data_IF_440302302768
#
_entry.id   IF_440302302768
#
_cell.length_a   1.000
_cell.length_b   1.000
_cell.length_c   1.000
_cell.angle_alpha   90.00
_cell.angle_beta   90.00
_cell.angle_gamma   90.00
#
_symmetry.space_group_name_H-M   'P 1'
#
loop_
_entity.id
_entity.type
_entity.pdbx_description
1 polymer ?
#
# COMPACT_ATOMS: atom_id res chain seq x y z
N UNK A 1 -40.69 -62.81 24.81
CA UNK A 1 -40.46 -61.75 24.50
C UNK A 1 -39.37 -61.18 23.29
N UNK A 2 -40.12 -60.59 22.07
CA UNK A 2 -38.87 -60.04 20.82
C UNK A 2 -38.94 -58.48 21.12
N UNK A 3 -37.87 -57.85 21.01
CA UNK A 3 -38.21 -56.55 21.67
C UNK A 3 -37.61 -55.78 20.04
N UNK A 4 -38.22 -54.95 18.98
CA UNK A 4 -38.23 -54.73 17.74
C UNK A 4 -37.90 -53.21 18.25
N UNK A 5 -36.43 -52.93 17.94
CA UNK A 5 -35.65 -51.94 17.82
C UNK A 5 -36.21 -51.46 16.25
N UNK A 6 -37.08 -50.01 16.18
CA UNK A 6 -37.38 -49.12 15.67
C UNK A 6 -35.87 -48.36 15.16
N UNK A 7 -35.36 -48.74 13.90
CA UNK A 7 -34.60 -47.91 13.52
C UNK A 7 -35.35 -46.24 12.60
N UNK A 8 -35.43 -44.88 13.44
CA UNK A 8 -35.90 -43.77 13.09
C UNK A 8 -34.66 -43.25 12.26
N UNK A 9 -34.57 -43.40 10.77
CA UNK A 9 -33.64 -42.78 9.56
C UNK A 9 -33.89 -41.18 9.47
N UNK A 10 -32.94 -40.15 10.50
CA UNK A 10 -33.53 -38.73 9.80
C UNK A 10 -32.62 -38.48 8.78
N UNK A 11 -33.41 -38.25 7.60
CA UNK A 11 -33.02 -37.75 6.63
C UNK A 11 -33.15 -36.30 6.30
N UNK A 12 -31.63 -35.67 7.10
CA UNK A 12 -31.89 -34.62 7.03
C UNK A 12 -31.31 -33.90 5.02
N UNK A 13 -32.52 -33.49 4.81
CA UNK A 13 -32.75 -33.06 3.47
C UNK A 13 -31.79 -31.40 3.49
N UNK A 14 -30.74 -31.32 3.03
CA UNK A 14 -29.72 -30.24 2.70
C UNK A 14 -30.51 -29.68 1.68
N UNK A 15 -31.53 -28.41 2.36
CA UNK A 15 -31.80 -27.54 1.38
C UNK A 15 -30.60 -26.48 1.06
N UNK A 16 -29.99 -26.98 -0.30
CA UNK A 16 -28.98 -26.06 -1.41
C UNK A 16 -29.60 -24.59 -0.99
N UNK A 17 -29.60 -23.71 0.11
CA UNK A 17 -29.43 -22.28 0.09
C UNK A 17 -28.84 -21.81 -1.56
N UNK A 18 -30.03 -21.10 -2.09
CA UNK A 18 -29.51 -20.67 -3.62
C UNK A 18 -27.87 -19.84 -2.99
N UNK A 19 -26.89 -19.95 -3.62
CA UNK A 19 -25.82 -19.31 -3.69
C UNK A 19 -26.12 -18.24 -4.47
N UNK A 20 -26.87 -17.04 -3.50
CA UNK A 20 -27.04 -15.77 -4.40
C UNK A 20 -25.40 -15.06 -4.77
N UNK A 21 -25.75 -15.46 -6.37
CA UNK A 21 -24.87 -14.79 -6.92
C UNK A 21 -24.44 -13.36 -6.30
N UNK A 22 -23.21 -12.53 -5.84
CA UNK A 22 -23.41 -11.54 -5.73
C UNK A 22 -22.77 -10.58 -6.90
N UNK A 23 -23.25 -9.27 -7.02
CA UNK A 23 -22.79 -8.14 -7.86
C UNK A 23 -22.54 -7.30 -7.17
N UNK A 24 -21.25 -6.70 -7.32
CA UNK A 24 -21.09 -5.47 -7.45
C UNK A 24 -20.60 -4.08 -8.09
N UNK A 25 -21.07 -2.77 -7.31
CA UNK A 25 -20.06 -1.85 -8.41
C UNK A 25 -18.67 -1.34 -7.54
N UNK A 26 -17.47 -1.43 -8.71
CA UNK A 26 -16.13 -0.74 -7.66
C UNK A 26 -16.12 0.89 -8.19
N UNK A 27 -15.47 1.88 -7.43
CA UNK A 27 -15.33 2.75 -7.59
C UNK A 27 -14.21 3.76 -6.97
N UNK A 28 -13.51 4.64 -7.58
CA UNK A 28 -12.65 5.88 -6.11
C UNK A 28 -13.47 5.61 -5.58
N UNK A 29 -13.16 5.46 -4.22
CA UNK A 29 -13.72 6.02 -3.12
C UNK A 29 -13.15 7.24 -2.58
N UNK A 30 -11.97 7.73 -2.50
CA UNK A 30 -11.71 9.11 -2.80
C UNK A 30 -13.05 10.00 -3.39
N UNK A 31 -13.17 9.36 -4.70
CA UNK A 31 -14.53 10.05 -5.94
C UNK A 31 -13.93 11.12 -6.93
N UNK A 32 -13.97 12.36 -7.15
CA UNK A 32 -13.50 12.56 -8.70
C UNK A 32 -13.68 13.93 -8.99
N UNK A 33 -12.58 14.15 -9.89
CA UNK A 33 -12.83 15.60 -9.91
C UNK A 33 -14.11 16.43 -11.24
N UNK A 34 -14.52 16.98 -10.95
CA UNK A 34 -15.72 17.42 -11.94
C UNK A 34 -15.76 17.11 -13.25
N UNK A 35 -14.73 17.31 -14.00
CA UNK A 35 -13.77 17.53 -15.19
C UNK A 35 -13.21 16.11 -16.22
N UNK A 36 -13.08 15.66 -14.67
CA UNK A 36 -12.18 14.42 -14.84
C UNK A 36 -13.03 13.06 -15.54
N UNK A 37 -12.60 11.90 -16.05
CA UNK A 37 -12.82 10.55 -16.18
C UNK A 37 -13.08 10.40 -14.83
N UNK A 38 -14.45 9.48 -14.98
CA UNK A 38 -15.51 8.96 -13.86
C UNK A 38 -15.73 7.70 -14.01
N UNK A 39 -14.95 6.66 -14.13
CA UNK A 39 -15.42 5.12 -14.67
C UNK A 39 -15.54 4.27 -13.42
N UNK A 40 -16.78 3.74 -12.92
CA UNK A 40 -17.02 2.68 -11.97
C UNK A 40 -16.69 1.17 -13.10
N UNK A 41 -16.65 0.22 -12.16
CA UNK A 41 -16.47 -1.45 -12.82
C UNK A 41 -17.57 -1.85 -12.25
N UNK A 42 -18.71 -2.78 -12.72
CA UNK A 42 -20.01 -3.83 -12.41
C UNK A 42 -19.03 -4.69 -12.28
N UNK A 43 -19.40 -5.72 -11.61
CA UNK A 43 -18.72 -7.37 -11.80
C UNK A 43 -19.85 -8.02 -10.96
N UNK A 44 -19.90 -9.34 -11.46
CA UNK A 44 -20.90 -9.78 -10.95
C UNK A 44 -20.50 -11.64 -11.06
N UNK A 45 -20.41 -12.71 -10.62
CA UNK A 45 -20.11 -14.02 -10.54
C UNK A 45 -20.74 -15.04 -11.33
N UNK A 46 -21.76 -14.28 -11.57
CA UNK A 46 -23.16 -15.03 -12.91
C UNK A 46 -22.70 -14.20 -14.14
N UNK A 47 -23.24 -14.26 -15.66
CA UNK A 47 -23.81 -14.09 -16.75
C UNK A 47 -24.92 -12.66 -16.19
N UNK A 48 -24.72 -12.11 -16.33
CA UNK A 48 -25.39 -10.75 -15.89
C UNK A 48 -25.25 -9.58 -17.51
N UNK A 49 -26.16 -9.06 -17.58
CA UNK A 49 -26.33 -8.32 -19.03
C UNK A 49 -26.88 -7.13 -18.15
N UNK A 50 -26.37 -6.02 -18.54
CA UNK A 50 -26.28 -4.46 -17.77
C UNK A 50 -26.54 -3.98 -19.27
N UNK A 51 -27.57 -3.34 -19.20
CA UNK A 51 -28.04 -2.33 -20.60
C UNK A 51 -27.87 -1.04 -20.05
N UNK A 52 -28.54 -0.73 -18.57
CA UNK A 52 -28.37 0.97 -17.97
C UNK A 52 -28.22 0.34 -16.78
N UNK A 53 -27.76 2.19 -15.90
CA UNK A 53 -27.05 2.36 -14.50
C UNK A 53 -27.80 3.54 -14.28
N UNK A 54 -27.71 3.83 -12.68
CA UNK A 54 -28.40 4.92 -12.65
C UNK A 54 -27.26 6.03 -11.87
N UNK A 55 -26.95 7.33 -11.74
CA UNK A 55 -26.08 7.87 -10.81
C UNK A 55 -27.30 8.52 -10.17
N UNK A 56 -27.36 8.25 -8.78
CA UNK A 56 -28.12 8.66 -7.50
C UNK A 56 -27.70 9.28 -6.40
N UNK A 57 -28.21 10.58 -6.10
CA UNK A 57 -28.02 11.47 -4.93
C UNK A 57 -27.97 10.53 -3.66
N UNK A 58 -26.92 10.98 -2.93
CA UNK A 58 -26.93 9.93 -1.45
C UNK A 58 -27.67 10.93 -0.81
N UNK A 59 -28.32 12.06 -0.45
CA UNK A 59 -28.78 12.52 0.25
C UNK A 59 -30.36 12.12 0.39
N UNK A 60 -30.82 12.46 -1.10
CA UNK A 60 -32.29 12.32 -1.55
C UNK A 60 -32.89 10.90 -2.36
N UNK A 61 -31.59 10.05 -2.51
CA UNK A 61 -32.20 8.93 -3.10
C UNK A 61 -32.58 8.81 -4.78
N UNK A 62 -32.66 10.09 -5.36
CA UNK A 62 -33.05 10.57 -6.33
C UNK A 62 -32.03 10.01 -7.34
N UNK A 63 -32.43 9.45 -8.44
CA UNK A 63 -31.74 9.48 -9.71
C UNK A 63 -31.63 10.75 -10.43
N UNK A 64 -30.01 11.19 -10.79
CA UNK A 64 -29.85 12.36 -11.02
C UNK A 64 -29.34 12.14 -13.01
N UNK A 65 -29.30 10.75 -13.16
CA UNK A 65 -28.52 10.95 -14.48
C UNK A 65 -28.70 8.83 -14.48
N UNK A 66 -29.38 8.85 -15.68
CA UNK A 66 -29.79 7.09 -16.22
C UNK A 66 -28.69 7.31 -17.46
N UNK A 67 -27.85 6.08 -17.71
CA UNK A 67 -26.96 6.26 -18.74
C UNK A 67 -27.23 4.78 -19.27
N UNK A 68 -26.88 4.54 -20.52
CA UNK A 68 -27.28 3.09 -21.12
C UNK A 68 -25.93 2.71 -21.69
N UNK A 69 -26.33 1.55 -22.71
CA UNK A 69 -24.79 0.84 -23.02
C UNK A 69 -23.71 0.88 -22.60
N UNK A 70 -23.20 0.45 -21.03
CA UNK A 70 -22.22 0.54 -21.12
C UNK A 70 -21.41 -0.76 -21.28
N UNK A 71 -19.95 -0.02 -21.08
CA UNK A 71 -19.44 -1.04 -22.30
C UNK A 71 -18.82 -2.52 -21.13
N UNK A 72 -19.12 -3.95 -22.00
CA UNK A 72 -19.20 -5.13 -21.38
C UNK A 72 -17.30 -5.02 -21.52
N UNK A 73 -17.11 -6.20 -20.74
CA UNK A 73 -15.43 -6.06 -20.57
C UNK A 73 -15.11 -7.61 -20.37
N UNK A 74 -16.28 -8.43 -20.55
CA UNK A 74 -15.83 -9.75 -20.56
C UNK A 74 -15.87 -10.73 -18.87
N UNK A 75 -15.30 -11.67 -18.85
CA UNK A 75 -15.08 -12.26 -17.98
C UNK A 75 -13.71 -11.87 -17.22
N UNK A 76 -13.85 -11.61 -16.48
CA UNK A 76 -11.96 -10.82 -15.35
C UNK A 76 -12.35 -12.16 -14.09
N UNK A 77 -11.12 -13.36 -14.32
CA UNK A 77 -11.01 -14.17 -13.20
C UNK A 77 -12.26 -14.48 -12.77
N UNK A 78 -12.40 -14.76 -10.99
CA UNK A 78 -14.14 -15.32 -10.70
C UNK A 78 -15.24 -14.89 -11.34
N UNK A 79 -15.36 -13.87 -11.91
CA UNK A 79 -16.44 -12.48 -12.43
C UNK A 79 -16.64 -13.17 -13.83
N UNK A 80 -17.99 -13.41 -13.86
CA UNK A 80 -18.28 -13.98 -15.19
C UNK A 80 -18.87 -12.99 -16.20
N UNK A 81 -19.15 -11.88 -15.38
CA UNK A 81 -19.94 -10.69 -16.24
C UNK A 81 -18.56 -9.75 -15.61
N UNK A 82 -18.26 -8.48 -16.68
CA UNK A 82 -17.66 -7.12 -16.17
C UNK A 82 -17.58 -6.02 -17.41
N UNK A 83 -18.19 -4.89 -16.83
CA UNK A 83 -18.87 -3.82 -17.61
C UNK A 83 -18.01 -2.45 -16.83
N UNK A 84 -17.81 -1.63 -17.61
CA UNK A 84 -16.94 -0.19 -17.32
C UNK A 84 -18.50 0.68 -17.22
N UNK A 85 -19.07 1.31 -16.06
CA UNK A 85 -20.04 2.08 -16.05
C UNK A 85 -19.67 3.74 -15.82
N UNK A 86 -19.16 4.31 -17.58
CA UNK A 86 -18.36 5.92 -17.85
C UNK A 86 -19.33 6.57 -17.58
N UNK A 87 -19.72 7.83 -16.42
CA UNK A 87 -20.35 8.73 -16.08
C UNK A 87 -19.06 10.13 -15.97
N UNK A 88 -18.57 10.03 -16.98
CA UNK A 88 -17.80 11.12 -16.85
C UNK A 88 -18.34 12.70 -17.61
N UNK A 89 -19.52 12.24 -18.33
CA UNK A 89 -19.83 13.73 -18.93
C UNK A 89 -21.22 13.98 -17.76
N UNK A 90 -21.31 13.66 -16.75
CA UNK A 90 -21.77 14.05 -15.64
C UNK A 90 -20.65 14.89 -14.66
N UNK A 91 -20.74 15.87 -14.37
CA UNK A 91 -19.81 17.14 -13.61
C UNK A 91 -20.48 17.76 -12.69
N UNK A 92 -21.80 18.02 -12.26
CA UNK A 92 -22.15 18.12 -11.07
C UNK A 92 -22.02 18.18 -9.43
N UNK A 93 -21.21 19.01 -8.58
CA UNK A 93 -20.84 18.66 -7.72
C UNK A 93 -21.80 18.17 -6.67
N UNK A 94 -21.15 16.77 -5.94
CA UNK A 94 -22.15 16.22 -4.81
C UNK A 94 -21.77 15.17 -4.04
N UNK A 95 -22.98 14.51 -3.54
CA UNK A 95 -22.31 13.20 -3.12
C UNK A 95 -23.05 12.32 -3.70
N UNK A 96 -22.93 11.07 -4.78
CA UNK A 96 -23.42 10.26 -5.12
C UNK A 96 -23.39 8.89 -5.16
N UNK A 97 -24.42 7.85 -5.33
CA UNK A 97 -23.59 6.03 -5.71
C UNK A 97 -24.10 6.16 -6.72
N UNK A 98 -23.77 4.82 -7.12
CA UNK A 98 -24.36 4.48 -8.59
C UNK A 98 -24.96 2.81 -8.46
N UNK A 99 -25.98 2.69 -9.41
CA UNK A 99 -27.10 1.55 -9.20
C UNK A 99 -27.01 0.78 -10.85
N UNK A 100 -26.91 -0.68 -10.59
CA UNK A 100 -26.75 -1.08 -11.72
C UNK A 100 -27.49 -2.55 -11.63
N UNK A 101 -28.55 -3.32 -12.11
CA UNK A 101 -29.25 -4.31 -11.44
C UNK A 101 -29.31 -4.04 -10.05
N UNK A 102 -28.64 -5.26 -9.37
CA UNK A 102 -29.11 -5.17 -7.88
C UNK A 102 -27.77 -4.72 -7.15
N UNK A 103 -26.42 -4.43 -7.70
CA UNK A 103 -25.70 -3.84 -7.25
C UNK A 103 -25.71 -2.33 -6.61
N UNK A 104 -25.12 -1.91 -5.90
CA UNK A 104 -25.27 -0.56 -5.34
C UNK A 104 -23.51 -0.19 -5.04
N UNK A 105 -23.58 0.96 -5.66
CA UNK A 105 -21.67 1.21 -5.06
C UNK A 105 -21.73 2.09 -3.92
N UNK A 106 -20.44 2.06 -2.93
CA UNK A 106 -20.31 2.82 -2.12
C UNK A 106 -20.88 4.71 -3.22
N UNK A 107 -20.86 4.95 -1.65
CA UNK A 107 -20.93 6.36 -2.10
C UNK A 107 -19.84 7.33 -2.21
N UNK A 108 -19.67 8.07 -3.20
CA UNK A 108 -18.22 8.95 -3.80
C UNK A 108 -19.06 10.64 -4.01
N UNK A 109 -18.00 11.12 -3.19
CA UNK A 109 -17.96 12.82 -3.82
C UNK A 109 -17.63 13.16 -5.47
N UNK A 110 -18.20 14.09 -5.60
CA UNK A 110 -17.86 14.45 -6.91
C UNK A 110 -17.63 15.73 -6.52
N UNK A 111 -16.43 16.51 -6.82
CA UNK A 111 -16.18 17.83 -6.13
C UNK A 111 -14.54 17.91 -6.51
N UNK A 112 -13.92 19.37 -6.66
CA UNK A 112 -12.78 20.18 -7.54
C UNK A 112 -11.52 20.26 -6.26
N UNK A 113 -12.24 19.98 -5.41
CA UNK A 113 -10.95 19.55 -3.99
C UNK A 113 -11.19 18.43 -3.63
N UNK A 114 -11.56 16.84 -3.92
CA UNK A 114 -11.80 15.77 -3.52
C UNK A 114 -10.22 15.07 -3.55
N UNK A 115 -9.54 15.53 -4.27
CA UNK A 115 -7.55 15.08 -3.17
C UNK A 115 -6.93 15.93 -2.67
N UNK A 116 -7.84 17.13 -2.30
CA UNK A 116 -6.87 18.18 -1.61
C UNK A 116 -6.58 17.07 0.00
N UNK A 117 -5.33 17.12 0.36
CA UNK A 117 -4.71 16.17 1.38
C UNK A 117 -4.27 14.75 1.72
N UNK A 118 -4.74 14.44 0.35
CA UNK A 118 -5.09 13.11 -0.08
C UNK A 118 -3.22 12.42 -0.45
N UNK A 119 -2.20 13.41 -1.05
CA UNK A 119 -1.13 13.29 -0.81
C UNK A 119 -0.24 13.46 0.51
N UNK A 120 -0.43 14.07 1.11
CA UNK A 120 -0.04 14.03 2.48
C UNK A 120 -0.22 13.27 3.51
N UNK A 121 -1.35 12.39 3.30
CA UNK A 121 -2.46 11.43 4.23
C UNK A 121 -1.27 10.10 3.64
N UNK A 122 -1.07 9.66 2.36
CA UNK A 122 0.01 8.72 1.63
C UNK A 122 1.19 8.84 2.43
N UNK A 123 1.93 10.58 2.71
CA UNK A 123 3.05 9.98 3.32
C UNK A 123 3.07 9.48 5.14
N UNK A 124 1.65 9.27 5.34
CA UNK A 124 1.69 8.23 7.08
C UNK A 124 2.51 7.11 6.66
N UNK A 125 2.21 6.69 5.32
CA UNK A 125 2.63 5.28 5.53
C UNK A 125 4.49 5.43 4.83
N UNK A 126 4.88 6.26 4.77
CA UNK A 126 6.51 6.35 4.72
C UNK A 126 6.89 6.50 5.89
N UNK A 127 6.06 7.34 6.96
CA UNK A 127 6.55 7.77 8.35
C UNK A 127 6.15 6.59 9.03
N UNK A 128 5.59 5.85 8.94
CA UNK A 128 5.12 4.41 9.35
C UNK A 128 6.39 3.66 9.18
N UNK A 129 6.93 3.56 7.95
CA UNK A 129 8.43 2.29 7.64
C UNK A 129 9.96 3.21 8.64
N UNK A 130 9.94 4.12 9.01
CA UNK A 130 11.04 5.01 9.42
C UNK A 130 11.72 4.20 10.01
N UNK A 131 12.81 3.89 9.75
CA UNK A 131 13.72 3.03 10.52
C UNK A 131 14.67 4.48 11.56
N UNK A 132 15.41 4.00 12.49
CA UNK A 132 16.16 4.71 13.41
C UNK A 132 15.09 5.08 13.96
N UNK A 133 13.97 6.46 14.05
CA UNK A 133 13.33 6.99 14.79
C UNK A 133 12.16 6.80 14.22
N UNK A 134 10.99 5.74 14.85
CA UNK A 134 9.50 5.99 14.47
C UNK A 134 8.73 7.23 14.88
N UNK A 135 7.90 8.02 14.65
CA UNK A 135 7.36 9.39 14.54
C UNK A 135 5.99 8.80 15.17
N UNK A 136 4.99 7.38 14.74
CA UNK A 136 4.13 6.39 15.32
C UNK A 136 4.02 5.79 16.53
N UNK A 137 5.23 5.39 16.64
CA UNK A 137 5.62 4.75 17.72
C UNK A 137 6.65 5.66 18.51
N UNK A 138 7.01 7.11 18.63
CA UNK A 138 7.67 7.97 19.53
C UNK A 138 8.83 7.40 20.24
N UNK A 139 9.48 6.26 19.57
CA UNK A 139 10.31 5.14 20.04
C UNK A 139 11.23 5.12 18.77
N UNK A 140 12.63 4.64 18.85
CA UNK A 140 13.82 4.17 17.82
C UNK A 140 13.77 2.79 18.26
N UNK A 141 13.93 1.93 16.92
CA UNK A 141 14.19 0.92 16.47
C UNK A 141 15.71 0.61 15.91
N UNK A 142 16.21 -0.82 15.50
CA UNK A 142 17.18 -0.94 14.82
C UNK A 142 18.38 -0.05 14.63
N UNK A 143 18.98 0.82 16.27
CA UNK A 143 20.07 1.51 16.03
C UNK A 143 20.94 0.90 16.02
N UNK A 144 21.47 -0.47 16.18
CA UNK A 144 22.54 -0.87 16.69
C UNK A 144 23.36 -1.63 15.09
N UNK A 145 22.12 -1.35 14.06
CA UNK A 145 22.43 -1.98 12.66
C UNK A 145 23.21 -1.64 12.12
N UNK A 146 24.05 -2.45 11.53
CA UNK A 146 25.09 -1.59 10.06
C UNK A 146 26.76 -2.31 10.68
N UNK A 147 26.50 -3.77 10.74
CA UNK A 147 27.90 -4.77 11.02
C UNK A 147 28.43 -5.16 10.02
N UNK A 148 29.52 -4.81 9.36
CA UNK A 148 29.19 -5.21 7.79
C UNK A 148 29.82 -6.70 7.71
N UNK A 149 29.31 -7.16 6.81
CA UNK A 149 29.50 -9.02 6.47
C UNK A 149 29.80 -9.22 5.17
N UNK A 150 30.47 -10.24 5.26
CA UNK A 150 31.25 -10.82 4.03
C UNK A 150 32.50 -9.87 3.07
N UNK A 151 32.70 -8.73 4.09
CA UNK A 151 33.70 -7.97 2.88
C UNK A 151 35.18 -8.44 2.69
N UNK A 152 35.68 -8.65 2.13
CA UNK A 152 36.94 -9.16 1.97
C UNK A 152 38.30 -8.48 3.40
N UNK A 153 37.97 -7.34 3.57
CA UNK A 153 38.83 -6.58 4.88
C UNK A 153 38.10 -6.00 5.82
N UNK A 154 36.76 -5.62 5.69
CA UNK A 154 35.84 -5.02 6.63
C UNK A 154 34.86 -5.86 7.45
N UNK A 155 34.93 -7.27 6.77
CA UNK A 155 33.83 -8.18 7.65
C UNK A 155 34.09 -7.64 9.46
N UNK A 156 33.17 -7.86 9.75
CA UNK A 156 32.63 -7.12 11.50
C UNK A 156 33.31 -5.71 11.86
N UNK A 157 33.77 -5.12 10.94
CA UNK A 157 33.38 -3.86 11.30
C UNK A 157 31.96 -2.92 11.44
N UNK A 158 31.81 -1.92 12.25
CA UNK A 158 30.41 -1.60 12.27
C UNK A 158 30.49 0.15 11.45
N UNK A 159 29.47 0.25 10.33
CA UNK A 159 29.08 1.63 10.06
C UNK A 159 27.72 2.02 10.75
N UNK A 160 27.40 3.67 11.00
CA UNK A 160 26.32 4.16 11.11
C UNK A 160 25.40 3.82 10.15
N UNK A 161 24.39 3.18 9.81
CA UNK A 161 23.16 2.57 8.76
C UNK A 161 21.97 3.42 9.51
N UNK A 162 21.89 4.06 10.42
CA UNK A 162 20.44 4.48 11.32
C UNK A 162 19.66 5.38 10.22
N UNK A 163 18.11 4.88 10.41
CA UNK A 163 17.44 5.66 8.72
C UNK A 163 16.99 5.30 7.92
N UNK A 164 16.32 5.73 6.95
CA UNK A 164 15.84 5.33 5.89
C UNK A 164 14.18 4.60 6.29
N UNK A 165 14.08 3.66 5.73
CA UNK A 165 12.72 2.69 5.66
C UNK A 165 12.77 1.23 5.39
N UNK A 166 11.73 0.53 6.51
CA UNK A 166 11.81 -0.76 6.48
C UNK A 166 11.12 -1.20 5.02
N UNK A 167 11.50 -2.05 4.12
CA UNK A 167 10.59 -2.53 2.83
C UNK A 167 9.05 -3.10 3.06
N UNK A 168 9.29 -3.96 4.03
CA UNK A 168 8.14 -4.38 4.68
C UNK A 168 7.73 -4.85 6.40
N UNK A 169 7.52 -6.06 6.48
CA UNK A 169 7.33 -6.16 8.23
C UNK A 169 8.10 -7.02 8.43
N UNK A 170 9.42 -7.20 7.92
CA UNK A 170 10.33 -8.40 7.58
C UNK A 170 11.67 -7.39 8.15
N UNK A 171 11.15 -5.79 7.82
CA UNK A 171 12.49 -4.73 8.07
C UNK A 171 13.30 -4.44 7.45
N UNK A 172 14.03 -5.59 6.14
CA UNK A 172 14.77 -5.31 5.48
C UNK A 172 14.63 -3.56 5.21
N UNK A 173 16.13 -3.52 4.48
CA UNK A 173 16.23 -2.18 3.81
C UNK A 173 17.10 -2.46 2.61
N UNK A 174 16.71 -1.71 1.72
CA UNK A 174 17.19 -2.19 0.28
C UNK A 174 17.79 -0.02 -0.34
N UNK A 175 19.01 -0.10 -0.90
CA UNK A 175 18.95 1.28 -1.56
C UNK A 175 17.90 1.28 -2.89
N UNK A 176 18.07 0.16 -3.34
CA UNK A 176 17.38 0.40 -5.04
C UNK A 176 15.62 1.04 -4.61
N UNK A 177 15.38 0.43 -4.06
CA UNK A 177 13.77 0.42 -2.95
C UNK A 177 13.51 2.13 -2.45
N UNK A 178 14.59 2.61 -2.04
CA UNK A 178 14.88 3.77 -1.05
C UNK A 178 14.87 4.99 -2.31
N UNK A 179 15.83 4.33 -3.30
CA UNK A 179 16.15 5.64 -4.10
C UNK A 179 14.97 5.83 -4.85
N UNK A 180 13.88 4.71 -5.37
CA UNK A 180 13.43 4.41 -6.66
C UNK A 180 11.76 5.39 -5.57
N UNK A 181 11.64 5.06 -4.09
CA UNK A 181 10.73 5.80 -3.70
C UNK A 181 11.29 7.33 -3.39
N UNK A 182 12.30 7.66 -3.22
CA UNK A 182 13.14 9.16 -3.09
C UNK A 182 12.58 9.68 -4.49
N UNK A 183 13.27 8.78 -5.88
CA UNK A 183 12.73 9.73 -6.95
C UNK A 183 11.46 9.91 -7.58
N UNK A 184 10.19 8.73 -6.75
CA UNK A 184 9.09 9.03 -7.14
C UNK A 184 7.87 10.39 -5.98
N UNK A 185 8.80 10.97 -4.92
CA UNK A 185 8.53 11.48 -4.37
C UNK A 185 9.09 12.52 -4.81
N UNK A 186 10.00 13.00 -5.55
CA UNK A 186 10.65 13.78 -6.13
C UNK A 186 9.91 14.72 -7.30
N UNK A 187 9.50 13.37 -8.28
CA UNK A 187 9.15 13.95 -9.28
C UNK A 187 7.36 14.22 -9.05
N UNK A 188 6.41 13.60 -8.02
CA UNK A 188 5.40 14.06 -7.78
C UNK A 188 5.13 15.42 -7.20
N UNK A 189 6.24 16.10 -6.54
CA UNK A 189 6.22 17.35 -6.16
C UNK A 189 6.99 18.21 -7.30
N UNK A 190 7.72 17.80 -7.81
CA UNK A 190 7.94 18.60 -8.87
C UNK A 190 6.96 19.07 -10.01
N UNK A 191 5.96 17.79 -9.82
CA UNK A 191 4.62 18.20 -10.92
C UNK A 191 3.81 18.89 -10.29
N UNK A 192 3.60 18.19 -9.03
CA UNK A 192 1.90 19.06 -8.28
C UNK A 192 2.74 19.63 -7.18
N UNK A 193 3.71 20.93 -6.54
CA UNK A 193 3.91 21.61 -5.28
C UNK A 193 2.89 21.49 -4.72
N UNK A 194 1.93 22.01 -5.36
CA UNK A 194 0.54 22.70 -4.25
C UNK A 194 0.03 21.56 -3.50
N UNK A 195 0.27 20.47 -4.02
CA UNK A 195 -0.81 19.43 -3.39
C UNK A 195 0.07 18.62 -1.97
N UNK A 196 1.15 19.28 -1.57
CA UNK A 196 1.86 18.82 -0.46
C UNK A 196 1.73 19.82 0.16
N UNK A 197 1.53 20.11 1.86
CA UNK A 197 1.38 20.96 2.77
C UNK A 197 2.74 20.69 3.69
N UNK A 198 2.77 21.53 4.63
CA UNK A 198 3.78 21.57 5.63
C UNK A 198 2.89 21.16 7.35
N UNK A 199 2.76 20.08 7.74
CA UNK A 199 1.99 19.87 8.79
C UNK A 199 2.78 19.45 9.80
N UNK A 200 3.88 18.77 9.23
CA UNK A 200 4.67 17.86 10.24
C UNK A 200 6.61 18.67 9.88
N UNK A 201 7.07 18.47 11.47
CA UNK A 201 8.58 18.60 11.19
C UNK A 201 9.52 18.06 10.18
N UNK A 202 10.74 17.57 10.45
CA UNK A 202 11.81 17.09 9.91
C UNK A 202 11.86 15.09 10.65
N UNK A 203 11.35 15.49 11.88
CA UNK A 203 11.15 14.27 12.86
C UNK A 203 10.11 13.51 12.39
N UNK A 204 8.87 14.03 11.75
CA UNK A 204 7.68 13.32 11.79
C UNK A 204 6.88 13.43 12.52
N UNK A 205 7.23 14.55 13.02
CA UNK A 205 6.11 15.04 14.48
C UNK A 205 5.39 16.16 13.89
N UNK A 206 3.91 16.20 14.10
CA UNK A 206 2.88 16.91 13.94
C UNK A 206 3.40 18.35 14.56
N UNK A 207 3.95 19.85 13.60
CA UNK A 207 4.27 20.83 13.71
C UNK A 207 4.97 20.92 12.10
N UNK A 208 4.40 22.23 11.95
CA UNK A 208 4.58 22.64 10.45
C UNK A 208 6.36 23.92 10.13
N UNK A 209 7.49 23.50 9.42
CA UNK A 209 8.80 24.16 9.64
C UNK A 209 9.23 24.78 8.44
N UNK A 210 8.20 24.82 7.96
CA UNK A 210 8.45 25.57 6.90
C UNK A 210 8.63 24.85 5.29
N UNK A 211 9.26 23.54 5.66
CA UNK A 211 9.53 22.64 4.62
C UNK A 211 8.43 21.92 4.27
N UNK A 212 8.07 21.65 2.87
CA UNK A 212 7.22 20.68 2.71
C UNK A 212 6.99 19.37 3.27
N UNK A 213 6.16 18.94 3.52
CA UNK A 213 6.22 17.30 4.40
C UNK A 213 6.62 16.49 3.26
N UNK A 214 6.90 16.34 2.20
CA UNK A 214 7.34 15.33 1.39
C UNK A 214 8.83 15.83 1.07
N UNK A 215 9.03 16.75 1.35
CA UNK A 215 10.98 17.20 1.30
C UNK A 215 11.34 16.70 2.60
N UNK A 216 10.76 17.02 3.76
CA UNK A 216 11.23 16.09 4.49
C UNK A 216 11.11 14.69 5.13
N UNK A 217 10.40 14.22 3.90
CA UNK A 217 10.90 12.97 3.49
C UNK A 217 11.89 12.14 2.99
N UNK A 218 11.79 13.16 1.56
CA UNK A 218 13.09 12.75 0.69
C UNK A 218 13.66 13.20 1.45
N UNK A 219 14.26 14.10 1.83
CA UNK A 219 15.68 14.16 2.86
C UNK A 219 15.85 13.26 3.75
N UNK A 220 14.60 12.63 4.67
CA UNK A 220 14.88 11.57 5.52
C UNK A 220 15.61 10.09 4.70
N UNK A 221 15.32 9.88 3.36
CA UNK A 221 15.55 9.17 2.86
C UNK A 221 17.09 8.84 2.46
N UNK A 222 17.27 10.37 1.56
CA UNK A 222 18.44 10.64 0.82
C UNK A 222 19.48 10.52 2.43
N UNK A 223 19.62 11.51 3.17
CA UNK A 223 20.51 11.08 4.52
C UNK A 223 20.91 9.80 5.14
N UNK A 224 19.84 9.17 4.71
CA UNK A 224 20.05 7.49 5.12
C UNK A 224 21.10 7.03 3.38
N UNK A 225 20.82 6.89 2.44
CA UNK A 225 21.53 6.97 0.94
C UNK A 225 23.08 7.16 1.10
N UNK A 226 22.90 8.54 2.14
CA UNK A 226 24.30 9.06 2.37
C UNK A 226 25.52 8.23 3.10
N UNK A 227 24.72 8.00 4.44
CA UNK A 227 25.20 6.99 4.89
C UNK A 227 25.54 5.33 4.48
N UNK A 228 24.35 4.66 3.46
CA UNK A 228 25.22 3.14 2.74
C UNK A 228 26.08 3.80 2.06
N UNK A 229 26.62 5.07 1.54
CA UNK A 229 27.73 5.44 0.84
C UNK A 229 28.80 6.18 1.48
N UNK A 230 29.40 5.67 2.46
CA UNK A 230 30.23 6.25 4.00
C UNK A 230 31.77 6.79 2.82
N UNK A 231 32.11 6.63 2.03
CA UNK A 231 33.11 6.74 0.97
C UNK A 231 33.16 6.50 -0.60
N UNK A 232 33.61 7.20 -0.95
CA UNK A 232 33.75 7.30 -2.69
C UNK A 232 34.58 5.43 -2.96
N UNK A 233 33.72 5.17 -3.89
CA UNK A 233 33.62 3.63 -3.62
C UNK A 233 33.14 2.59 -2.81
N UNK A 234 32.43 2.84 -1.74
CA UNK A 234 32.25 2.19 -0.73
C UNK A 234 30.48 2.87 -0.91
N UNK A 235 29.36 1.17 -1.50
CA UNK A 235 27.95 1.47 -1.78
C UNK A 235 28.05 0.04 -0.85
N UNK A 236 26.70 0.32 -0.06
CA UNK A 236 25.90 -1.27 1.10
C UNK A 236 24.73 -0.72 0.01
N UNK A 237 24.22 -2.23 0.00
CA UNK A 237 22.87 -2.17 -0.84
C UNK A 237 21.80 -2.32 0.07
N UNK A 238 22.01 -3.32 1.01
CA UNK A 238 20.95 -3.91 2.41
C UNK A 238 21.35 -3.76 3.59
N UNK A 239 20.76 -4.04 4.20
CA UNK A 239 20.26 -4.38 5.62
C UNK A 239 19.69 -5.10 5.76
N UNK A 240 19.73 -6.08 7.04
CA UNK A 240 19.54 -7.36 6.96
C UNK A 240 19.53 -8.42 6.13
N UNK A 241 18.87 -9.80 6.19
CA UNK A 241 19.32 -10.52 5.02
C UNK A 241 17.66 -11.32 5.75
N UNK A 242 18.02 -12.68 4.27
CA UNK A 242 16.54 -13.71 4.36
C UNK A 242 16.19 -13.99 5.77
N UNK A 243 16.55 -14.24 6.65
CA UNK A 243 16.04 -14.54 7.97
C UNK A 243 15.20 -13.83 8.69
N UNK A 244 15.14 -12.47 8.45
CA UNK A 244 14.29 -11.16 8.82
C UNK A 244 13.08 -11.51 8.65
N UNK A 245 12.51 -12.53 7.37
CA UNK A 245 11.33 -13.00 7.13
C UNK A 245 10.43 -13.46 8.03
N UNK A 246 10.65 -12.96 9.42
CA UNK A 246 10.14 -13.60 10.43
C UNK A 246 9.14 -13.63 11.21
N UNK A 247 8.46 -13.19 10.66
CA UNK A 247 6.95 -13.16 10.98
C UNK A 247 6.64 -11.89 11.04
N UNK A 248 5.08 -11.41 12.40
CA UNK A 248 4.65 -10.07 12.28
C UNK A 248 5.70 -9.56 14.08
N UNK A 249 5.92 -8.53 13.97
CA UNK A 249 6.63 -7.61 14.95
C UNK A 249 6.27 -6.41 14.98
N UNK A 250 6.04 -5.47 15.90
CA UNK A 250 6.50 -3.93 16.35
C UNK A 250 8.37 -3.87 15.77
N UNK A 251 8.89 -2.69 14.98
CA UNK A 251 10.05 -2.50 14.87
C UNK A 251 10.77 -2.18 16.41
N UNK A 252 10.23 -1.45 17.02
CA UNK A 252 10.61 -1.61 18.35
C UNK A 252 10.86 -2.36 19.50
N UNK A 253 10.18 -3.26 18.99
CA UNK A 253 10.23 -5.10 19.58
C UNK A 253 10.98 -5.99 18.94
N UNK A 254 11.55 -5.67 17.97
CA UNK A 254 12.45 -6.86 17.27
C UNK A 254 13.71 -6.74 18.13
N UNK A 255 13.55 -8.20 18.41
CA UNK A 255 14.15 -8.62 19.17
C UNK A 255 15.11 -9.66 18.91
N UNK A 256 14.93 -9.79 17.15
CA UNK A 256 16.12 -10.80 16.66
C UNK A 256 17.67 -10.78 16.93
N UNK A 257 18.09 -11.91 17.06
CA UNK A 257 19.62 -11.23 16.89
C UNK A 257 20.24 -12.86 15.57
N UNK A 258 21.00 -12.39 15.23
CA UNK A 258 21.68 -12.53 13.79
C UNK A 258 22.92 -13.59 13.82
N UNK A 259 23.62 -12.49 15.42
CA UNK A 259 24.94 -13.15 15.97
C UNK A 259 26.27 -12.00 15.16
N UNK A 260 25.56 -10.90 14.74
CA UNK A 260 26.92 -10.25 13.65
C UNK A 260 27.59 -9.21 14.94
N UNK A 261 26.54 -8.89 15.49
CA UNK A 261 27.59 -7.63 17.03
C UNK A 261 26.41 -7.50 17.95
N UNK A 262 27.29 -6.69 19.00
CA UNK A 262 26.29 -6.35 20.27
C UNK A 262 25.25 -5.36 19.83
N UNK A 263 24.07 -5.88 20.91
CA UNK A 263 23.26 -5.26 20.48
C UNK A 263 21.91 -5.56 19.19
N UNK A 264 22.05 -6.63 18.82
CA UNK A 264 21.44 -7.73 18.20
C UNK A 264 21.05 -6.53 16.37
N UNK A 265 22.46 -6.15 16.35
CA UNK A 265 22.48 -5.59 15.14
C UNK A 265 22.81 -6.53 13.92
N UNK A 266 21.56 -6.13 12.66
CA UNK A 266 21.66 -6.57 11.31
C UNK A 266 23.01 -5.94 11.13
N UNK A 267 23.08 -6.59 9.99
CA UNK A 267 23.98 -7.06 8.96
C UNK A 267 23.97 -5.58 7.73
N UNK A 268 25.19 -5.35 7.46
CA UNK A 268 25.17 -4.64 5.89
C UNK A 268 25.84 -5.19 4.59
N UNK A 269 25.34 -4.89 3.91
CA UNK A 269 26.16 -6.00 2.69
C UNK A 269 26.62 -4.57 1.16
N UNK A 270 28.12 -4.87 1.25
CA UNK A 270 28.58 -4.12 0.26
C UNK A 270 28.33 -4.59 -1.28
N UNK A 271 28.03 -3.66 -1.80
CA UNK A 271 27.98 -4.30 -3.72
C UNK A 271 28.52 -5.21 -4.19
N UNK A 272 30.05 -4.65 -3.69
CA UNK A 272 31.18 -5.75 -4.28
C UNK A 272 30.92 -7.09 -4.32
N UNK A 273 30.24 -7.18 -2.76
CA UNK A 273 30.02 -8.76 -2.30
C UNK A 273 28.71 -9.35 -3.27
N UNK A 274 27.83 -8.66 -3.41
CA UNK A 274 26.93 -9.12 -3.56
C UNK A 274 26.64 -9.36 -5.60
N UNK A 275 27.66 -8.97 -6.29
CA UNK A 275 28.43 -9.03 -7.99
C UNK A 275 29.01 -10.53 -7.88
N UNK A 276 29.69 -10.60 -6.95
CA UNK A 276 30.76 -12.15 -6.72
C UNK A 276 30.13 -13.24 -6.28
N UNK A 277 28.67 -13.31 -5.67
CA UNK A 277 27.72 -14.32 -5.13
C UNK A 277 26.94 -14.57 -5.82
N UNK A 278 26.37 -13.94 -6.96
CA UNK A 278 25.72 -14.34 -7.97
C UNK A 278 25.91 -15.86 -8.72
N UNK A 279 25.54 -16.62 -8.47
CA UNK A 279 26.25 -17.84 -9.32
C UNK A 279 25.87 -17.51 -10.91
N UNK A 280 27.31 -17.50 -11.69
CA UNK A 280 26.88 -17.85 -12.66
C UNK A 280 26.93 -19.81 -13.34
N UNK A 281 25.71 -19.55 -13.35
CA UNK A 281 25.31 -20.63 -13.93
C UNK A 281 25.88 -20.48 -15.48
N UNK A 282 26.87 -21.11 -15.92
CA UNK A 282 27.09 -21.73 -16.95
C UNK A 282 26.20 -22.76 -18.40
#
# INVERSE_FOLDING_TARGET
MKRYYRLLTLIFAFAALPCKADEWIRINQLGYLPQSIKVAVFMSETKTDVQEYALVDAFTGKTVRTFTSPKATGQSGSMSSTYRLDFSNFQEPGTYYLKAGKAVSPRFPINAQVYNGTADFLLNYMRQQRCGYNPFLKDSCHVHDGYIAYHPTKTGQHIDVRGGWHDATDYLQYTTTSANAIYQMMFAYQENPEAFGDAYNAAGLPEANGIPDIVDEIKWGLDWLNRMNPAPGELYNQIADDRDHAGMRLPNKDEVDYGYGPGKGRPVYSVSYTHLTLPTKA
#
